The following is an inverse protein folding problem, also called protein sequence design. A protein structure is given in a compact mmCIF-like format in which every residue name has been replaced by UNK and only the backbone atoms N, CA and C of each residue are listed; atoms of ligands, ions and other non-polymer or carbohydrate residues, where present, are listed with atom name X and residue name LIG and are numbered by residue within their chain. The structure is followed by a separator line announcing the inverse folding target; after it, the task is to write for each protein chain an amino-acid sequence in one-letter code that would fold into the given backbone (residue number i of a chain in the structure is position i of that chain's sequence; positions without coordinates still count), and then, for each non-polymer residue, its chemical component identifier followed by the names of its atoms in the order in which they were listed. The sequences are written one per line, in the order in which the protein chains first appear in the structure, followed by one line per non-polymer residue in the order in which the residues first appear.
data_IF_838445636779
#
_entry.id   IF_838445636779
#
_cell.length_a   1.000
_cell.length_b   1.000
_cell.length_c   1.000
_cell.angle_alpha   90.00
_cell.angle_beta   90.00
_cell.angle_gamma   90.00
#
_symmetry.space_group_name_H-M   'P 1'
#
loop_
_entity.id
_entity.type
_entity.pdbx_description
1 polymer ?
#
# COMPACT_ATOMS: atom_id res chain seq x y z
N UNK A 1 -21.50 13.01 -0.16
CA UNK A 1 -20.26 13.10 0.23
C UNK A 1 -19.50 11.57 0.02
N UNK A 2 -18.56 11.90 -0.80
CA UNK A 2 -17.95 10.80 -1.46
C UNK A 2 -16.75 10.45 -1.11
N UNK A 3 -16.16 9.50 -0.40
CA UNK A 3 -14.85 8.54 0.40
C UNK A 3 -14.34 8.11 -1.18
N UNK A 4 -12.76 8.66 -0.81
CA UNK A 4 -11.63 7.73 -1.60
C UNK A 4 -11.11 6.74 -0.61
N UNK A 5 -10.63 5.44 -1.05
CA UNK A 5 -10.05 4.40 0.05
C UNK A 5 -8.78 4.06 -1.21
N UNK A 6 -7.40 4.54 -0.34
CA UNK A 6 -6.38 4.21 -1.49
C UNK A 6 -5.48 3.00 -0.23
N UNK A 7 -5.08 2.22 -1.18
CA UNK A 7 -4.17 0.92 -0.69
C UNK A 7 -3.59 0.18 -1.28
N UNK A 8 -3.08 -1.29 -0.75
CA UNK A 8 -2.13 -2.35 -1.69
C UNK A 8 -3.22 -3.18 -1.33
N UNK A 9 -2.87 -4.46 -1.38
CA UNK A 9 -3.79 -6.31 -1.66
C UNK A 9 -4.40 -5.63 -0.30
N UNK A 10 -3.92 -5.25 0.81
CA UNK A 10 -5.05 -5.27 2.20
C UNK A 10 -5.88 -4.54 2.03
N UNK A 11 -6.13 -3.82 0.98
CA UNK A 11 -7.56 -2.71 0.56
C UNK A 11 -8.25 -3.47 -0.34
N UNK A 12 -7.84 -4.59 -1.59
CA UNK A 12 -8.25 -4.55 -2.28
C UNK A 12 -9.73 -5.09 -2.34
N UNK A 13 -10.51 -4.93 -3.19
CA UNK A 13 -11.93 -5.36 -3.18
C UNK A 13 -12.55 -6.45 -3.25
N UNK A 14 -11.29 -7.63 -3.70
CA UNK A 14 -11.64 -9.07 -3.74
C UNK A 14 -10.79 -9.58 -2.81
N UNK A 15 -10.04 -9.18 -1.80
CA UNK A 15 -9.32 -9.56 -0.54
C UNK A 15 -9.45 -8.67 1.36
N UNK A 16 -10.58 -8.07 1.04
CA UNK A 16 -10.65 -6.78 2.04
C UNK A 16 -12.29 -6.83 1.70
N UNK A 17 -12.72 -7.08 3.43
CA UNK A 17 -14.60 -7.03 3.64
C UNK A 17 -14.37 -5.52 4.38
N UNK A 18 -13.09 -4.86 4.74
CA UNK A 18 -12.84 -4.28 6.35
C UNK A 18 -13.63 -2.77 5.52
N UNK A 19 -14.06 -2.48 4.18
CA UNK A 19 -14.19 -1.21 3.94
C UNK A 19 -15.31 -1.44 3.91
N UNK A 20 -16.55 -2.10 3.76
CA UNK A 20 -17.97 -2.33 3.92
C UNK A 20 -18.29 -2.59 5.19
N UNK A 21 -17.08 -3.04 6.69
CA UNK A 21 -17.54 -2.70 7.69
C UNK A 21 -17.34 -1.24 8.34
N UNK A 22 -16.57 -0.91 7.82
CA UNK A 22 -16.05 0.41 8.61
C UNK A 22 -16.30 2.07 7.98
N UNK A 23 -17.05 1.41 6.47
CA UNK A 23 -17.83 3.17 6.25
C UNK A 23 -18.99 2.59 5.17
N UNK A 24 -20.16 3.44 5.86
CA UNK A 24 -20.87 3.99 5.23
C UNK A 24 -21.14 4.24 3.35
N UNK A 25 -21.67 3.46 2.53
CA UNK A 25 -21.38 4.23 1.12
C UNK A 25 -22.08 5.52 0.80
N UNK A 26 -21.58 6.67 -0.14
CA UNK A 26 -20.99 6.44 -1.25
C UNK A 26 -19.45 5.92 -1.32
N UNK A 27 -18.64 5.12 -1.36
CA UNK A 27 -16.69 5.21 -1.42
C UNK A 27 -16.29 4.29 -2.72
N UNK A 28 -15.65 5.18 -3.22
CA UNK A 28 -14.44 3.58 -4.50
C UNK A 28 -13.33 3.77 -3.98
N UNK A 29 -12.61 2.37 -4.20
CA UNK A 29 -11.39 2.08 -3.41
C UNK A 29 -10.41 1.66 -4.63
N UNK A 30 -9.14 2.45 -4.75
CA UNK A 30 -8.12 2.44 -5.68
C UNK A 30 -6.98 1.68 -4.68
N UNK A 31 -7.07 -0.27 -5.02
CA UNK A 31 -6.21 -0.65 -4.41
C UNK A 31 -5.62 -1.67 -5.19
N UNK A 32 -4.22 -2.05 -5.55
CA UNK A 32 -3.96 -2.65 -5.95
C UNK A 32 -2.59 -4.02 -4.92
N UNK A 33 -2.73 -4.97 -4.94
CA UNK A 33 -1.81 -6.07 -4.63
C UNK A 33 -0.16 -5.49 -5.26
N UNK A 34 1.02 -5.55 -4.36
CA UNK A 34 1.93 -5.46 -4.49
C UNK A 34 2.64 -4.30 -4.54
N UNK A 35 1.58 -3.23 -4.96
CA UNK A 35 2.60 -1.87 -4.92
C UNK A 35 3.31 -1.55 -3.99
N UNK A 36 3.91 -0.42 -4.51
CA UNK A 36 4.63 0.76 -3.37
C UNK A 36 3.82 2.22 -2.63
N UNK A 37 4.40 2.95 -2.10
CA UNK A 37 3.56 4.37 -2.01
C UNK A 37 3.54 5.11 -2.37
N UNK A 38 4.70 5.21 -3.57
CA UNK A 38 4.86 5.66 -4.35
C UNK A 38 3.52 5.67 -5.38
N UNK A 39 3.36 4.07 -6.10
CA UNK A 39 1.92 4.43 -6.53
C UNK A 39 0.34 4.44 -5.80
N UNK A 40 0.65 4.37 -4.99
CA UNK A 40 -0.91 4.85 -3.57
C UNK A 40 -0.63 6.23 -3.80
N UNK A 41 0.31 7.06 -3.69
CA UNK A 41 0.39 8.74 -3.50
C UNK A 41 0.11 9.21 -5.42
N UNK A 42 0.46 8.43 -6.03
CA UNK A 42 -0.03 8.81 -7.39
C UNK A 42 -1.00 8.96 -7.80
N UNK A 43 -1.63 7.79 -7.63
CA UNK A 43 -3.07 7.41 -8.18
C UNK A 43 -4.06 8.43 -7.15
N UNK A 44 -3.56 8.49 -5.72
CA UNK A 44 -4.55 9.20 -4.57
C UNK A 44 -4.92 10.81 -5.78
N UNK A 45 -3.25 11.16 -6.10
CA UNK A 45 -2.95 12.70 -6.44
C UNK A 45 -4.34 12.55 -7.67
N UNK A 46 -3.84 11.40 -8.83
CA UNK A 46 -5.08 11.66 -9.87
C UNK A 46 -6.06 12.01 -9.62
N UNK A 47 -6.77 10.62 -8.98
CA UNK A 47 -8.58 10.88 -8.59
C UNK A 47 -8.79 11.38 -7.50
N UNK A 48 -7.81 12.02 -6.63
CA UNK A 48 -9.10 12.90 -5.34
C UNK A 48 -9.27 13.91 -5.52
N UNK A 49 -9.34 14.35 -6.86
CA UNK A 49 -10.19 16.02 -7.27
C UNK A 49 -11.91 15.60 -7.35
N UNK A 50 -12.09 14.45 -7.18
CA UNK A 50 -13.53 14.03 -7.29
C UNK A 50 -14.32 13.18 -6.35
N UNK A 51 -13.00 13.54 -5.33
CA UNK A 51 -13.80 12.96 -3.69
C UNK A 51 -13.62 13.70 -2.87
N UNK A 52 -14.73 13.67 -1.77
CA UNK A 52 -14.59 14.56 -0.20
C UNK A 52 -13.58 14.19 0.55
N UNK A 53 -13.23 13.35 0.96
CA UNK A 53 -12.68 12.83 1.90
C UNK A 53 -11.41 11.69 1.18
N UNK A 54 -10.82 11.35 2.23
CA UNK A 54 -9.65 10.19 1.73
C UNK A 54 -9.18 9.40 3.27
N UNK A 55 -9.60 8.16 2.90
CA UNK A 55 -8.71 7.07 3.76
C UNK A 55 -7.89 6.18 3.00
N UNK A 56 -6.53 6.36 3.68
CA UNK A 56 -5.01 5.67 3.32
C UNK A 56 -4.86 4.77 4.13
N UNK A 57 -4.48 3.46 3.79
CA UNK A 57 -3.78 2.37 4.23
C UNK A 57 -2.14 2.37 3.57
N UNK A 58 -1.43 3.26 3.85
CA UNK A 58 0.06 2.84 3.31
C UNK A 58 0.56 1.17 3.48
N UNK A 59 1.13 1.04 2.35
CA UNK A 59 1.77 -0.20 2.72
C UNK A 59 3.66 -0.41 2.94
N UNK A 60 4.12 -1.20 2.69
CA UNK A 60 5.19 -1.86 3.36
C UNK A 60 6.19 -0.68 2.57
N UNK A 61 7.44 -0.54 3.55
CA UNK A 61 7.90 0.41 2.81
C UNK A 61 9.47 -0.15 2.48
N UNK A 62 9.80 -1.13 2.51
CA UNK A 62 11.14 -1.84 1.60
C UNK A 62 10.74 -2.28 0.63
N UNK A 63 10.24 -1.58 -0.56
CA UNK A 63 8.82 -1.94 -1.81
C UNK A 63 9.43 -0.71 -3.06
N UNK A 64 9.32 -1.06 -3.75
CA UNK A 64 9.81 0.02 -5.26
C UNK A 64 8.45 -0.79 -6.27
N UNK A 65 8.06 0.47 -7.28
CA UNK A 65 7.37 0.17 -8.37
C UNK A 65 8.61 0.43 -9.57
N UNK A 66 9.06 0.09 -10.79
CA UNK A 66 9.45 0.57 -11.51
C UNK A 66 8.95 0.36 -12.82
N UNK A 67 8.27 1.65 -13.75
CA UNK A 67 8.04 1.61 -15.39
C UNK A 67 9.04 0.77 -16.02
N UNK A 68 8.48 -0.28 -16.60
CA UNK A 68 8.94 -1.06 -17.88
C UNK A 68 8.33 -0.75 -19.05
N UNK A 69 8.97 -0.81 -20.38
CA UNK A 69 8.66 -0.62 -21.32
C UNK A 69 8.05 -2.01 -21.49
N UNK A 70 6.52 -1.48 -22.59
CA UNK A 70 5.70 -2.97 -22.62
C UNK A 70 6.07 -4.27 -23.04
N UNK A 71 7.30 -3.88 -24.32
CA UNK A 71 8.21 -5.23 -24.74
C UNK A 71 8.70 -5.88 -23.96
N UNK A 72 9.65 -4.77 -22.94
CA UNK A 72 10.69 -5.55 -21.96
C UNK A 72 9.87 -6.33 -20.83
N UNK A 73 8.45 -5.92 -20.69
CA UNK A 73 8.00 -6.61 -19.76
C UNK A 73 7.29 -7.88 -19.63
N UNK A 74 7.93 -8.90 -18.87
CA UNK A 74 7.18 -10.83 -19.24
C UNK A 74 5.61 -10.75 -19.11
N UNK A 75 5.15 -11.38 -20.67
CA UNK A 75 4.04 -11.39 -20.05
C UNK A 75 2.71 -12.16 -19.54
N UNK A 76 3.78 -12.93 -18.56
CA UNK A 76 2.82 -13.66 -17.23
C UNK A 76 3.26 -13.30 -15.97
N UNK A 77 3.87 -11.61 -15.79
CA UNK A 77 3.74 -10.94 -14.95
C UNK A 77 2.74 -10.34 -14.39
N UNK A 78 2.13 -11.17 -13.23
CA UNK A 78 0.91 -10.59 -12.84
C UNK A 78 0.54 -9.09 -12.03
N UNK A 79 1.90 -8.83 -11.45
CA UNK A 79 2.13 -7.82 -10.74
C UNK A 79 2.29 -6.52 -11.83
N UNK A 80 1.95 -6.53 -12.77
CA UNK A 80 2.41 -5.33 -13.66
C UNK A 80 1.23 -4.80 -14.17
N UNK A 81 0.85 -3.80 -14.47
CA UNK A 81 0.02 -2.94 -15.49
C UNK A 81 0.20 -1.68 -15.88
N UNK A 82 -0.72 -1.43 -16.95
CA UNK A 82 -0.18 -0.33 -17.70
C UNK A 82 -0.53 0.79 -16.66
N UNK A 83 0.86 1.62 -17.31
CA UNK A 83 0.86 3.04 -16.09
C UNK A 83 -0.63 4.40 -17.02
N UNK A 84 -1.29 4.66 -16.48
CA UNK A 84 -2.44 5.68 -17.02
C UNK A 84 -3.74 4.25 -17.22
N UNK A 85 -3.86 3.27 -16.57
CA UNK A 85 -5.13 3.17 -16.06
C UNK A 85 -5.84 3.56 -15.20
N UNK A 86 -6.49 4.45 -15.30
CA UNK A 86 -8.00 5.28 -15.72
C UNK A 86 -8.35 4.97 -17.20
N UNK A 87 -8.81 4.04 -17.86
CA UNK A 87 -8.98 4.48 -19.24
C UNK A 87 -8.36 5.09 -20.07
N UNK A 88 -7.35 4.17 -21.17
CA UNK A 88 -6.73 4.30 -22.34
C UNK A 88 -6.44 3.26 -22.85
N UNK A 89 -6.01 2.76 -24.55
CA UNK A 89 -5.75 1.54 -25.08
C UNK A 89 -4.48 1.68 -25.24
N UNK A 90 -3.73 0.74 -24.24
CA UNK A 90 -2.26 -0.08 -24.59
C UNK A 90 -1.04 1.43 -24.11
N UNK A 91 -1.00 1.75 -23.22
CA UNK A 91 0.40 2.54 -21.75
C UNK A 91 1.58 1.67 -23.43
N UNK A 92 2.88 2.37 -23.33
CA UNK A 92 4.04 1.61 -23.71
C UNK A 92 4.99 1.90 -22.47
N UNK A 93 4.31 1.35 -21.29
CA UNK A 93 4.83 1.11 -20.15
C UNK A 93 3.99 0.76 -19.05
N UNK A 94 4.47 -0.78 -18.46
CA UNK A 94 3.95 -1.06 -17.22
C UNK A 94 4.71 -1.16 -15.93
N UNK A 95 3.79 -0.72 -14.93
CA UNK A 95 4.75 -0.70 -13.63
C UNK A 95 4.80 -2.28 -13.37
N UNK A 96 6.00 -2.19 -12.87
CA UNK A 96 5.89 -3.58 -12.43
C UNK A 96 6.42 -3.25 -10.64
N UNK A 97 6.04 -4.23 -9.79
CA UNK A 97 6.31 -3.65 -8.41
C UNK A 97 7.03 -5.09 -7.57
N UNK A 98 7.45 -4.88 -6.76
CA UNK A 98 8.44 -5.60 -6.04
C UNK A 98 7.40 -6.48 -4.73
N UNK A 99 6.31 -5.91 -4.45
CA UNK A 99 5.84 -6.89 -3.58
C UNK A 99 4.67 -7.88 -3.97
N UNK A 100 3.82 -8.21 -3.05
CA UNK A 100 3.22 -9.27 -3.30
C UNK A 100 3.77 -10.65 -2.29
N UNK A 101 3.02 -11.88 -3.09
CA UNK A 101 3.97 -13.04 -2.89
C UNK A 101 4.96 -13.66 -2.99
N UNK A 102 5.76 -12.45 -4.24
CA UNK A 102 6.98 -12.76 -4.54
C UNK A 102 7.69 -11.69 -3.42
N UNK A 103 7.48 -11.53 -2.46
CA UNK A 103 8.27 -10.27 -1.52
C UNK A 103 9.58 -11.51 -0.97
N UNK A 104 9.26 -12.73 -1.59
CA UNK A 104 10.78 -13.52 -1.73
C UNK A 104 11.54 -13.45 -3.03
N UNK A 105 12.48 -13.10 -3.43
CA UNK A 105 13.29 -12.91 -4.23
C UNK A 105 13.86 -13.95 -5.33
N UNK A 106 13.59 -15.49 -4.49
CA UNK A 106 13.25 -16.57 -5.21
C UNK A 106 12.43 -17.08 -6.08
N UNK A 107 11.18 -16.87 -5.84
CA UNK A 107 10.49 -16.50 -6.47
C UNK A 107 10.45 -15.86 -7.90
N UNK A 108 11.16 -14.91 -8.32
CA UNK A 108 11.62 -14.52 -9.36
C UNK A 108 12.21 -15.14 -10.44
N UNK A 109 11.65 -14.54 -11.49
CA UNK A 109 12.34 -15.08 -12.82
C UNK A 109 12.32 -14.81 -13.68
N UNK A 110 13.62 -14.42 -14.91
CA UNK A 110 13.72 -13.73 -16.09
C UNK A 110 14.28 -12.26 -15.41
N UNK A 111 13.93 -11.12 -16.09
CA UNK A 111 14.18 -9.81 -16.26
C UNK A 111 13.90 -9.29 -15.03
N UNK A 112 12.88 -9.42 -14.74
CA UNK A 112 12.21 -8.56 -13.32
C UNK A 112 12.99 -9.22 -12.09
N UNK A 113 13.48 -10.34 -12.34
CA UNK A 113 14.14 -10.93 -11.20
C UNK A 113 15.84 -9.89 -11.06
N UNK A 114 15.68 -9.97 -12.44
CA UNK A 114 17.31 -8.79 -12.13
C UNK A 114 17.16 -7.15 -11.65
N UNK A 115 16.02 -6.85 -12.20
CA UNK A 115 15.53 -5.83 -11.68
C UNK A 115 15.28 -5.41 -10.02
N UNK A 116 14.87 -6.50 -9.52
CA UNK A 116 14.30 -6.12 -8.40
C UNK A 116 15.80 -6.84 -7.20
N UNK A 117 16.76 -7.40 -7.80
CA UNK A 117 17.48 -8.41 -6.84
C UNK A 117 18.24 -7.50 -5.78
N UNK A 118 18.52 -5.96 -6.40
CA UNK A 118 19.03 -5.25 -5.47
C UNK A 118 18.30 -4.88 -4.45
N UNK A 119 16.66 -4.64 -4.89
CA UNK A 119 15.97 -4.36 -3.88
C UNK A 119 16.03 -5.09 -2.80
N UNK A 120 16.15 -6.75 -2.67
CA UNK A 120 16.23 -7.82 -1.85
C UNK A 120 17.40 -8.09 -0.84
N UNK A 121 18.70 -8.11 -2.02
CA UNK A 121 19.88 -8.29 -1.76
C UNK A 121 20.72 -7.05 -1.44
N UNK A 122 20.57 -6.05 -1.12
CA UNK A 122 21.75 -4.69 -0.75
C UNK A 122 21.64 -4.84 0.41
N UNK A 123 22.70 -4.43 0.92
CA UNK A 123 22.07 -3.63 2.80
C UNK A 123 21.81 -1.97 2.38
N UNK A 124 21.14 -1.83 1.53
CA UNK A 124 20.26 -0.53 1.24
C UNK A 124 19.06 -0.56 1.55
N UNK A 125 18.47 -1.61 2.11
CA UNK A 125 16.71 -1.69 2.20
C UNK A 125 16.48 -0.17 2.86
N UNK A 126 17.50 0.54 3.99
CA UNK A 126 16.62 1.59 4.41
C UNK A 126 16.76 2.85 3.35
N UNK A 127 17.30 2.87 2.43
CA UNK A 127 17.10 3.80 1.07
C UNK A 127 15.75 3.35 0.76
N UNK A 128 14.92 2.21 0.66
CA UNK A 128 13.81 2.03 0.17
C UNK A 128 12.93 2.50 0.95
N UNK A 129 12.67 2.21 2.15
CA UNK A 129 12.01 2.69 3.14
C UNK A 129 12.27 4.07 3.58
N UNK A 130 12.85 4.65 3.32
CA UNK A 130 13.23 5.82 3.09
C UNK A 130 12.42 7.14 2.13
N UNK A 131 12.50 6.40 0.84
CA UNK A 131 11.99 6.88 -0.30
C UNK A 131 10.40 6.23 -0.42
N UNK A 132 10.06 5.74 0.15
CA UNK A 132 8.20 5.14 0.41
C UNK A 132 7.82 6.15 1.65
N UNK A 133 8.94 6.16 2.82
CA UNK A 133 8.12 6.82 3.85
C UNK A 133 8.34 8.81 2.83
N UNK A 134 9.06 9.00 2.04
CA UNK A 134 8.92 10.65 1.71
C UNK A 134 7.60 10.52 0.63
N UNK A 135 7.59 9.44 0.00
CA UNK A 135 5.83 9.53 -0.86
C UNK A 135 4.67 9.40 0.26
N UNK A 136 4.81 8.66 1.41
CA UNK A 136 3.61 9.07 2.41
C UNK A 136 3.30 10.49 2.78
N UNK A 137 4.65 10.85 3.33
CA UNK A 137 4.73 12.49 3.91
C UNK A 137 4.32 13.42 2.87
N UNK A 138 5.04 13.47 1.48
CA UNK A 138 4.41 14.07 0.28
C UNK A 138 2.97 13.82 0.10
N UNK A 139 2.10 12.86 0.19
CA UNK A 139 0.81 12.94 0.35
C UNK A 139 0.09 13.64 0.97
N UNK A 140 0.50 13.23 2.39
CA UNK A 140 0.14 13.91 3.57
C UNK A 140 0.05 15.41 3.51
N UNK A 141 1.04 15.75 3.03
CA UNK A 141 1.54 17.36 3.15
C UNK A 141 0.61 17.71 2.36
N UNK A 142 0.35 17.27 1.14
CA UNK A 142 0.10 17.70 -0.07
C UNK A 142 -2.18 17.83 0.92
N UNK A 143 -2.14 17.14 0.96
CA UNK A 143 -4.09 16.85 2.01
C UNK A 143 -4.11 17.45 2.70
N UNK A 144 -2.62 18.05 3.44
CA UNK A 144 -3.04 19.20 4.73
C UNK A 144 -3.27 20.38 3.69
N UNK A 145 -2.46 20.76 2.81
CA UNK A 145 -2.53 22.09 2.23
C UNK A 145 -3.70 22.31 1.33
N UNK A 146 -4.15 21.27 0.85
CA UNK A 146 -5.51 21.12 -0.15
C UNK A 146 -6.90 21.30 1.12
N UNK A 147 -6.70 20.86 2.37
CA UNK A 147 -7.35 21.14 3.48
C UNK A 147 -8.36 20.12 3.33
N UNK A 148 -8.19 18.67 2.81
CA UNK A 148 -8.87 18.00 2.50
C UNK A 148 -9.19 16.46 3.49
N UNK A 149 -10.29 16.45 4.02
CA UNK A 149 -10.40 15.47 5.28
C UNK A 149 -9.87 14.01 5.04
N UNK A 150 -9.27 13.73 5.71
CA UNK A 150 -8.44 12.36 5.86
C UNK A 150 -8.30 11.54 7.00
N UNK A 151 -8.03 10.36 7.42
CA UNK A 151 -7.35 9.73 7.84
C UNK A 151 -6.90 8.01 7.08
N UNK A 152 -5.47 8.03 8.19
CA UNK A 152 -4.79 7.19 7.31
C UNK A 152 -4.03 6.37 8.20
N UNK A 153 -3.58 4.63 7.44
CA UNK A 153 -2.52 3.87 8.25
C UNK A 153 -1.87 3.38 7.70
N UNK A 154 -0.96 2.54 8.00
CA UNK A 154 0.02 1.55 7.57
C UNK A 154 -0.59 0.20 7.87
N UNK A 155 -0.35 -0.46 6.78
CA UNK A 155 -0.90 -2.07 7.16
C UNK A 155 -0.09 -2.74 8.69
N UNK A 156 1.27 -2.26 8.82
CA UNK A 156 1.78 -2.29 9.99
C UNK A 156 3.10 -1.17 10.74
N UNK A 157 3.22 -1.57 11.98
CA UNK A 157 3.97 -0.74 12.83
C UNK A 157 5.32 -0.52 12.11
N UNK A 158 5.21 0.57 11.17
CA UNK A 158 6.46 0.83 10.34
C UNK A 158 8.19 1.52 11.29
N UNK A 159 7.44 1.13 12.62
CA UNK A 159 8.62 1.75 13.65
C UNK A 159 9.27 -0.18 14.52
N UNK A 160 8.53 -1.04 13.92
CA UNK A 160 9.60 -2.38 14.25
C UNK A 160 9.86 -3.24 13.23
N UNK A 161 10.49 -4.33 13.71
CA UNK A 161 11.21 -5.14 12.41
C UNK A 161 10.32 -6.36 12.13
N UNK A 162 10.44 -6.85 11.32
CA UNK A 162 9.50 -8.13 10.80
C UNK A 162 10.55 -9.09 10.43
N UNK A 163 10.28 -10.05 10.31
CA UNK A 163 11.01 -11.02 8.89
C UNK A 163 10.39 -10.97 7.97
N UNK A 164 8.95 -10.70 7.67
CA UNK A 164 8.67 -9.90 6.45
C UNK A 164 9.34 -8.73 5.78
N UNK A 165 10.13 -9.33 5.10
CA UNK A 165 11.30 -8.23 3.89
C UNK A 165 10.61 -7.27 3.59
N UNK A 166 9.60 -7.40 2.86
CA UNK A 166 8.83 -6.60 2.18
C UNK A 166 8.01 -5.37 2.84
N UNK A 167 8.02 -5.63 4.51
CA UNK A 167 7.76 -4.55 5.20
C UNK A 167 8.16 -3.63 5.43
N UNK A 168 9.53 -3.75 5.99
CA UNK A 168 10.66 -3.02 6.30
C UNK A 168 10.63 -2.03 7.46
N UNK A 169 11.45 -0.80 7.52
CA UNK A 169 11.04 -0.40 9.33
C UNK A 169 11.53 1.03 8.51
N UNK A 170 11.44 2.04 9.26
CA UNK A 170 11.61 3.73 9.24
C UNK A 170 11.39 4.22 10.25
N UNK A 171 12.16 4.82 11.01
CA UNK A 171 12.13 5.39 12.24
C UNK A 171 12.54 7.23 11.62
N UNK A 172 12.78 7.26 10.64
CA UNK A 172 13.23 8.91 10.09
C UNK A 172 11.91 9.23 9.42
N UNK A 173 11.67 10.65 9.57
CA UNK A 173 10.77 11.16 9.27
C UNK A 173 9.14 11.39 10.03
N UNK A 174 9.66 10.48 11.21
CA UNK A 174 8.50 10.03 12.04
C UNK A 174 7.55 11.46 12.69
N UNK A 175 8.52 12.65 12.67
CA UNK A 175 7.94 14.14 13.52
C UNK A 175 7.25 14.65 11.85
N UNK A 176 7.33 14.29 10.38
CA UNK A 176 6.61 14.38 9.82
C UNK A 176 5.55 14.43 9.46
N UNK A 177 5.04 13.14 10.28
CA UNK A 177 3.66 12.56 10.37
C UNK A 177 2.70 13.75 10.97
N UNK A 178 2.00 13.87 9.99
CA UNK A 178 0.98 14.31 10.69
C UNK A 178 -0.49 13.42 11.93
N UNK A 179 0.19 13.37 12.99
CA UNK A 179 -0.61 12.19 14.04
C UNK A 179 -2.11 12.28 14.10
N UNK A 180 -2.60 13.53 13.93
CA UNK A 180 -3.42 13.88 14.60
C UNK A 180 -4.42 12.96 13.13
N UNK A 181 -4.04 12.86 12.11
CA UNK A 181 -5.24 11.84 10.73
C UNK A 181 -4.80 10.30 11.32
N UNK A 182 -3.88 10.02 12.21
CA UNK A 182 -3.29 8.66 11.99
C UNK A 182 -4.54 7.72 12.77
N UNK A 183 -4.63 6.73 12.28
CA UNK A 183 -5.26 5.71 13.12
C UNK A 183 -4.26 4.71 13.69
N UNK A 184 -4.08 4.64 14.69
CA UNK A 184 -2.53 3.59 15.58
C UNK A 184 -3.03 2.27 15.42
N UNK A 185 -4.35 1.47 15.19
CA UNK A 185 -4.33 0.59 15.29
C UNK A 185 -4.50 -0.23 13.53
N UNK A 186 -3.00 -0.76 13.25
CA UNK A 186 -2.65 -1.40 12.25
C UNK A 186 -2.53 -2.94 12.00
N UNK A 187 -3.16 -3.23 10.76
CA UNK A 187 -4.09 -4.27 10.96
C UNK A 187 -3.18 -5.68 10.75
N UNK A 188 -1.76 -5.67 10.29
CA UNK A 188 -0.92 -6.61 10.83
C UNK A 188 -0.70 -6.74 12.47
N UNK A 189 -0.40 -5.64 13.28
CA UNK A 189 -0.81 -5.71 14.62
C UNK A 189 -1.91 -6.98 14.72
N UNK A 190 -2.92 -6.14 14.93
CA UNK A 190 -4.21 -6.68 15.53
C UNK A 190 -4.47 -8.06 15.05
N UNK A 191 -3.84 -8.41 14.07
CA UNK A 191 -3.79 -9.85 13.07
C UNK A 191 -3.08 -10.92 14.42
N UNK A 192 -1.97 -10.54 14.54
CA UNK A 192 -1.07 -11.07 15.37
C UNK A 192 -1.50 -11.39 16.72
N UNK A 193 -1.66 -10.39 17.35
CA UNK A 193 -2.48 -10.31 18.73
C UNK A 193 -3.26 -11.17 18.75
N UNK A 194 -4.59 -11.43 18.22
CA UNK A 194 -5.54 -12.41 17.84
C UNK A 194 -6.32 -13.60 17.38
N UNK A 195 -4.37 -14.13 16.49
CA UNK A 195 -4.09 -15.04 16.04
C UNK A 195 -5.30 -15.03 14.62
N UNK A 196 -5.30 -14.41 13.48
CA UNK A 196 -6.37 -13.49 13.04
C UNK A 196 -5.45 -13.52 11.64
N UNK A 197 -4.64 -13.92 11.07
CA UNK A 197 -3.71 -14.07 9.88
C UNK A 197 -5.05 -15.13 8.86
N UNK A 198 -5.01 -15.32 7.77
CA UNK A 198 -5.42 -15.99 6.85
C UNK A 198 -3.91 -17.00 6.56
N UNK A 199 -4.63 -18.19 5.68
CA UNK A 199 -3.58 -19.32 5.60
C UNK A 199 -2.27 -18.96 4.77
N UNK A 200 -1.91 -17.56 4.14
CA UNK A 200 -0.72 -17.11 3.88
C UNK A 200 0.08 -16.71 5.01
N UNK A 201 -0.48 -16.77 6.21
CA UNK A 201 0.06 -15.81 7.24
C UNK A 201 0.19 -14.44 7.22
N UNK A 202 -0.19 -13.62 6.30
CA UNK A 202 -0.31 -12.42 6.14
C UNK A 202 -1.26 -11.45 6.24
N UNK A 203 -1.88 -11.75 5.70
CA UNK A 203 -3.27 -11.33 5.07
C UNK A 203 -4.30 -11.35 6.46
N UNK A 204 -4.95 -10.35 6.73
CA UNK A 204 -5.92 -11.10 7.64
C UNK A 204 -7.15 -12.25 7.28
N UNK A 205 -7.68 -13.12 7.82
CA UNK A 205 -8.68 -13.48 7.55
C UNK A 205 -10.05 -12.72 7.86
N UNK A 206 -11.27 -13.28 6.96
CA UNK A 206 -12.74 -12.16 6.94
C UNK A 206 -12.94 -11.84 9.01
N UNK A 207 -13.24 -12.71 9.53
CA UNK A 207 -13.66 -12.57 10.94
C UNK A 207 -12.74 -11.42 11.68
N UNK A 208 -11.44 -11.33 11.50
CA UNK A 208 -10.23 -10.62 12.29
C UNK A 208 -10.26 -9.27 11.30
N UNK A 209 -10.68 -9.19 9.78
CA UNK A 209 -10.88 -8.01 9.36
C UNK A 209 -12.08 -6.86 9.75
N UNK A 210 -13.31 -7.98 9.90
CA UNK A 210 -14.44 -7.08 10.55
C UNK A 210 -14.04 -6.63 11.52
N UNK A 211 -13.45 -7.48 12.83
CA UNK A 211 -13.08 -6.84 14.23
C UNK A 211 -12.26 -6.28 14.52
N UNK A 212 -10.86 -5.90 12.74
CA UNK A 212 -10.50 -4.79 13.15
C UNK A 212 -11.12 -3.38 12.48
N UNK A 213 -11.97 -4.23 11.88
CA UNK A 213 -12.49 -2.28 11.23
C UNK A 213 -13.29 -1.58 12.53
N UNK A 214 -13.85 -2.71 13.34
CA UNK A 214 -14.84 -2.34 14.29
C UNK A 214 -14.05 -1.45 15.30
N UNK A 215 -12.81 -1.76 15.46
CA UNK A 215 -12.16 -1.49 16.49
C UNK A 215 -11.82 -0.10 15.67
N UNK A 216 -11.00 -0.08 14.52
CA UNK A 216 -10.74 1.40 14.24
C UNK A 216 -11.84 2.05 13.79
N UNK A 217 -13.00 2.31 13.71
CA UNK A 217 -13.98 3.24 13.71
C UNK A 217 -14.54 4.17 14.97
N UNK A 218 -13.35 3.74 16.39
CA UNK A 218 -13.68 4.65 16.83
C UNK A 218 -12.34 5.56 17.00
N UNK A 219 -11.42 5.58 15.92
CA UNK A 219 -10.73 6.70 15.39
C UNK A 219 -11.27 7.72 14.16
N UNK A 220 -12.01 7.51 13.56
CA UNK A 220 -12.93 8.00 12.41
C UNK A 220 -13.97 8.84 12.29
#
# INVERSE_FOLDING_TARGET
MTKLILGCSYTDRDQAIWHDTMFDEPYTVFAKGGVDNAWITRTGLHVLPDYDSVFVMFTGLNRISVPLPQDQHPANYYFSFPIGYDMGPYGDVNLVQSGGPLGAIDKLTGPVKDIFKTVYTSDCTKYFSQLNMYHVIMFIEYLNSKQIPYKYTFIYDITKVYSEQSLGQCTDYLDRLDRTHYVPITPYEFAIENNGFSEDGFHLNHNCQSSWAEEVKKYL
#
